data_IF_338603640192
#
_entry.id   IF_338603640192
#
_cell.length_a   1.000
_cell.length_b   1.000
_cell.length_c   1.000
_cell.angle_alpha   90.00
_cell.angle_beta   90.00
_cell.angle_gamma   90.00
#
_symmetry.space_group_name_H-M   'P 1'
#
loop_
_entity.id
_entity.type
_entity.pdbx_description
1 polymer ?
#
# COMPACT_ATOMS: atom_id res chain seq x y z
N UNK A 1 -44.83 -52.00 16.57
CA UNK A 1 -46.06 -51.31 16.70
C UNK A 1 -46.41 -50.14 15.64
N UNK A 2 -47.78 -50.53 14.78
CA UNK A 2 -48.54 -50.29 13.46
C UNK A 2 -47.78 -48.89 12.85
N UNK A 3 -47.67 -49.06 11.59
CA UNK A 3 -48.80 -48.80 10.71
C UNK A 3 -49.61 -48.08 10.71
N UNK A 4 -49.25 -46.97 9.88
CA UNK A 4 -50.61 -46.23 8.93
C UNK A 4 -49.50 -45.82 7.47
N UNK A 5 -49.80 -47.20 6.41
CA UNK A 5 -50.76 -47.08 5.45
C UNK A 5 -50.28 -46.20 4.16
N UNK A 6 -50.05 -46.37 3.63
CA UNK A 6 -50.41 -45.79 2.03
C UNK A 6 -51.95 -45.85 1.18
N UNK A 7 -52.26 -45.49 0.30
CA UNK A 7 -52.89 -46.17 -0.73
C UNK A 7 -53.25 -44.75 -1.93
N UNK A 8 -52.88 -44.92 -2.92
CA UNK A 8 -54.08 -45.35 -3.91
C UNK A 8 -54.44 -43.73 -4.67
N UNK A 9 -54.32 -43.64 -5.74
CA UNK A 9 -53.86 -44.36 -7.45
C UNK A 9 -54.58 -43.40 -8.13
N UNK A 10 -54.53 -43.52 -9.39
CA UNK A 10 -54.92 -43.35 -11.22
C UNK A 10 -54.74 -42.17 -11.67
N UNK A 11 -54.97 -41.57 -12.64
CA UNK A 11 -53.85 -42.00 -13.82
C UNK A 11 -54.30 -41.39 -14.82
N UNK A 12 -53.87 -41.42 -15.73
CA UNK A 12 -53.58 -41.12 -17.28
C UNK A 12 -53.04 -40.37 -17.99
N UNK A 13 -52.27 -41.51 -19.17
CA UNK A 13 -51.56 -40.94 -20.34
C UNK A 13 -51.94 -40.23 -21.50
N UNK A 14 -51.10 -39.24 -22.49
CA UNK A 14 -51.41 -39.43 -23.77
C UNK A 14 -50.05 -38.93 -24.23
N UNK A 15 -48.94 -39.41 -24.98
CA UNK A 15 -49.06 -39.88 -26.31
C UNK A 15 -48.31 -38.45 -27.18
N UNK A 16 -47.04 -38.74 -27.69
CA UNK A 16 -46.27 -38.76 -28.73
C UNK A 16 -46.87 -37.41 -29.54
N UNK A 17 -45.83 -36.25 -29.72
CA UNK A 17 -45.03 -36.06 -31.17
C UNK A 17 -43.79 -35.88 -31.66
N UNK A 18 -43.43 -36.79 -32.60
CA UNK A 18 -42.18 -36.42 -32.92
C UNK A 18 -41.91 -35.21 -33.41
N UNK A 19 -40.75 -34.33 -33.43
CA UNK A 19 -41.03 -33.42 -34.37
C UNK A 19 -39.39 -32.78 -34.10
N UNK A 20 -38.41 -33.47 -34.90
CA UNK A 20 -36.87 -33.44 -35.68
C UNK A 20 -37.41 -31.86 -36.54
N UNK A 21 -36.96 -30.73 -36.17
CA UNK A 21 -36.79 -29.37 -37.03
C UNK A 21 -35.99 -28.91 -36.27
N UNK A 22 -34.23 -29.07 -37.13
CA UNK A 22 -33.05 -28.22 -37.34
C UNK A 22 -33.12 -27.27 -37.99
N UNK A 23 -33.15 -26.22 -37.40
CA UNK A 23 -33.31 -25.07 -38.13
C UNK A 23 -32.38 -23.89 -37.06
N UNK A 24 -30.73 -24.23 -38.07
CA UNK A 24 -29.66 -22.98 -37.16
C UNK A 24 -30.31 -21.99 -37.50
N UNK A 25 -30.05 -20.68 -36.16
CA UNK A 25 -30.39 -19.35 -35.53
C UNK A 25 -28.72 -18.93 -35.93
N UNK A 26 -27.92 -18.54 -36.97
CA UNK A 26 -26.47 -18.16 -36.78
C UNK A 26 -26.50 -17.16 -35.09
N UNK A 27 -25.84 -18.27 -34.58
CA UNK A 27 -25.31 -17.39 -33.08
C UNK A 27 -24.21 -16.08 -33.63
N UNK A 28 -25.49 -14.96 -33.67
CA UNK A 28 -24.42 -13.59 -33.53
C UNK A 28 -24.10 -13.33 -32.44
N UNK A 29 -22.43 -14.53 -32.60
CA UNK A 29 -21.66 -13.78 -30.85
C UNK A 29 -21.38 -12.57 -30.67
N UNK A 30 -22.32 -11.85 -29.98
CA UNK A 30 -22.15 -10.98 -29.21
C UNK A 30 -20.41 -11.07 -28.36
N UNK A 31 -19.73 -10.26 -28.95
CA UNK A 31 -18.27 -10.78 -28.68
C UNK A 31 -18.34 -10.25 -27.09
N UNK A 32 -18.38 -10.85 -26.00
CA UNK A 32 -18.45 -10.09 -24.60
C UNK A 32 -17.57 -8.75 -24.76
N UNK A 33 -18.23 -7.81 -23.78
CA UNK A 33 -17.33 -6.67 -23.61
C UNK A 33 -15.85 -6.84 -23.53
N UNK A 34 -15.04 -6.77 -24.16
CA UNK A 34 -13.33 -6.30 -23.27
C UNK A 34 -13.67 -6.03 -22.45
N UNK A 35 -12.82 -6.71 -21.40
CA UNK A 35 -13.23 -6.29 -19.90
C UNK A 35 -12.13 -4.49 -19.59
N UNK A 36 -13.54 -3.63 -19.61
CA UNK A 36 -13.03 -2.17 -19.34
C UNK A 36 -11.69 -2.27 -18.08
N UNK A 37 -10.82 -1.61 -18.78
CA UNK A 37 -9.57 -1.59 -18.15
C UNK A 37 -9.99 -0.62 -17.22
N UNK A 38 -10.14 -1.04 -15.67
CA UNK A 38 -10.59 -0.34 -14.93
C UNK A 38 -9.25 0.67 -14.52
N UNK A 39 -9.26 1.85 -14.44
CA UNK A 39 -8.34 3.21 -14.15
C UNK A 39 -7.65 2.38 -12.27
N UNK A 40 -8.48 1.97 -11.93
CA UNK A 40 -8.10 1.51 -10.85
C UNK A 40 -7.56 0.42 -10.39
N UNK A 41 -6.53 -0.40 -9.93
CA UNK A 41 -6.32 -1.92 -9.32
C UNK A 41 -5.61 -1.54 -8.19
N UNK A 42 -5.36 -2.37 -7.41
CA UNK A 42 -4.88 -3.12 -5.82
C UNK A 42 -4.18 -3.65 -5.70
N UNK A 43 -2.55 -3.29 -5.44
CA UNK A 43 -1.51 -4.11 -5.50
C UNK A 43 -1.09 -4.65 -4.31
N UNK A 44 -1.72 -4.38 -2.91
CA UNK A 44 -1.61 -4.55 -1.83
C UNK A 44 -2.94 -3.92 -1.37
N UNK A 45 -3.05 -5.32 -0.02
CA UNK A 45 -4.11 -4.98 0.97
C UNK A 45 -4.38 -3.40 1.53
N UNK A 46 -5.12 -2.72 1.07
CA UNK A 46 -5.47 -0.97 1.39
C UNK A 46 -4.71 0.31 0.84
N UNK A 47 -3.88 -0.49 -0.13
CA UNK A 47 -3.53 0.26 -1.71
C UNK A 47 -4.79 0.47 -2.32
N UNK A 48 -4.98 1.56 -2.79
CA UNK A 48 -5.38 1.66 -4.03
C UNK A 48 -5.15 2.84 -5.23
N UNK A 49 -4.57 2.32 -6.53
CA UNK A 49 -3.71 2.76 -7.18
C UNK A 49 -4.92 3.31 -8.87
N UNK A 50 -5.00 4.31 -8.81
CA UNK A 50 -5.52 5.54 -9.94
C UNK A 50 -4.40 5.25 -11.44
N UNK A 51 -4.56 4.78 -12.46
CA UNK A 51 -4.04 4.68 -13.66
C UNK A 51 -3.55 6.25 -14.23
N UNK A 52 -5.23 6.46 -14.35
CA UNK A 52 -5.41 7.81 -15.05
C UNK A 52 -5.17 9.28 -14.31
N UNK A 53 -5.12 8.68 -13.01
CA UNK A 53 -4.63 10.26 -12.39
C UNK A 53 -2.96 9.86 -11.29
N UNK A 54 -2.30 8.38 -12.39
CA UNK A 54 -0.91 8.32 -11.32
C UNK A 54 -0.91 8.20 -10.25
N UNK A 55 -2.22 8.26 -9.20
CA UNK A 55 -1.98 8.35 -7.54
C UNK A 55 -1.91 7.18 -7.45
N UNK A 56 -1.04 6.66 -6.25
CA UNK A 56 -2.20 5.46 -5.18
C UNK A 56 -2.11 6.16 -3.66
N UNK A 57 -3.15 5.59 -3.03
CA UNK A 57 -3.98 6.66 -1.96
C UNK A 57 -3.65 5.09 -0.76
N UNK A 58 -3.39 5.19 0.54
CA UNK A 58 -3.78 4.31 1.43
C UNK A 58 -4.30 4.81 2.72
N UNK A 59 -4.92 3.92 3.21
CA UNK A 59 -6.07 4.20 4.20
C UNK A 59 -6.90 5.31 4.15
N UNK A 60 -7.33 5.38 2.92
CA UNK A 60 -8.15 6.56 2.11
C UNK A 60 -7.46 7.67 1.97
N UNK A 61 -6.51 7.89 1.47
CA UNK A 61 -5.84 9.11 1.02
C UNK A 61 -4.38 8.81 0.49
N UNK A 62 -3.74 9.82 -0.24
CA UNK A 62 -2.54 9.68 -1.45
C UNK A 62 -1.35 9.94 -0.44
N UNK A 63 -0.93 8.83 -1.12
CA UNK A 63 0.73 8.87 -1.04
C UNK A 63 1.73 8.49 -2.00
N UNK A 64 2.55 9.46 -1.54
CA UNK A 64 3.57 9.79 -2.64
C UNK A 64 4.65 8.93 -2.60
N UNK A 65 4.84 7.84 -1.74
CA UNK A 65 5.85 6.76 -1.24
C UNK A 65 4.86 5.66 -2.42
N UNK A 66 3.88 5.45 -2.66
CA UNK A 66 3.44 4.47 -3.45
C UNK A 66 3.16 4.49 -5.06
N UNK A 67 3.10 5.92 -4.71
CA UNK A 67 2.96 6.77 -6.50
C UNK A 67 4.20 6.27 -6.92
N UNK A 68 5.43 7.00 -6.37
CA UNK A 68 6.47 6.81 -6.72
C UNK A 68 6.53 5.33 -7.30
N UNK A 69 6.01 4.44 -6.15
CA UNK A 69 6.61 2.83 -6.35
C UNK A 69 6.00 2.24 -7.65
N UNK A 70 4.43 2.96 -7.82
CA UNK A 70 3.72 2.17 -8.89
C UNK A 70 4.06 2.98 -10.04
N UNK A 71 4.20 4.25 -10.22
CA UNK A 71 4.21 5.38 -11.00
C UNK A 71 5.67 5.67 -11.68
N UNK A 72 5.95 5.74 -10.53
CA UNK A 72 7.79 6.32 -10.59
C UNK A 72 8.25 7.79 -10.35
N UNK A 73 8.94 8.47 -10.14
CA UNK A 73 9.14 9.92 -9.90
C UNK A 73 8.60 10.59 -10.33
N UNK A 74 8.41 11.23 -11.82
CA UNK A 74 7.57 12.26 -12.27
C UNK A 74 6.49 12.28 -11.73
N UNK A 75 5.25 11.13 -11.27
CA UNK A 75 4.04 11.22 -10.44
C UNK A 75 3.99 11.29 -9.14
N UNK A 76 5.06 10.98 -8.68
CA UNK A 76 5.45 11.29 -7.15
C UNK A 76 5.39 12.76 -7.01
N UNK A 77 6.38 13.48 -7.73
CA UNK A 77 7.04 14.86 -7.47
C UNK A 77 5.69 15.66 -8.15
N UNK A 78 5.04 15.72 -8.82
CA UNK A 78 3.82 16.21 -8.75
C UNK A 78 2.65 16.17 -8.00
N UNK A 79 2.54 14.99 -6.99
CA UNK A 79 2.08 14.84 -6.09
C UNK A 79 2.20 16.16 -4.82
N UNK A 80 3.55 15.50 -4.89
CA UNK A 80 4.17 16.28 -3.54
C UNK A 80 4.11 17.32 -2.80
N UNK A 81 3.72 18.84 -4.05
CA UNK A 81 3.28 19.67 -3.30
C UNK A 81 2.36 19.93 -2.27
N UNK A 82 0.98 18.78 -2.95
CA UNK A 82 -0.09 19.16 -1.95
C UNK A 82 -0.15 18.36 -1.06
N UNK A 83 0.96 17.32 -0.99
CA UNK A 83 1.17 16.44 0.60
C UNK A 83 1.99 17.21 1.24
N UNK A 84 2.86 17.89 0.94
CA UNK A 84 3.50 18.39 1.83
C UNK A 84 3.24 19.67 2.53
N UNK A 85 1.91 20.42 1.91
CA UNK A 85 0.87 21.20 2.87
C UNK A 85 0.08 20.47 3.56
N UNK A 86 0.37 19.25 4.22
CA UNK A 86 -0.65 18.37 4.89
C UNK A 86 0.64 17.09 5.57
N UNK A 87 2.00 18.13 5.58
CA UNK A 87 2.38 17.22 6.14
C UNK A 87 2.70 15.18 5.61
N UNK A 88 2.11 14.99 4.71
CA UNK A 88 2.47 13.58 4.25
C UNK A 88 1.43 12.45 5.31
N UNK A 89 0.45 12.73 5.55
CA UNK A 89 -0.31 12.01 6.50
C UNK A 89 -0.54 10.69 5.85
N UNK A 90 -0.37 9.86 5.07
CA UNK A 90 -0.54 8.84 4.37
C UNK A 90 0.70 8.01 4.17
N UNK A 91 1.88 8.63 4.06
CA UNK A 91 3.53 7.92 4.09
C UNK A 91 3.83 7.62 5.24
N UNK A 92 4.16 5.95 5.74
CA UNK A 92 5.05 6.04 6.43
C UNK A 92 6.05 6.24 6.96
N UNK A 93 6.65 6.12 5.69
CA UNK A 93 8.04 7.39 5.54
C UNK A 93 8.12 7.90 4.40
N UNK A 94 8.52 9.20 4.27
CA UNK A 94 8.44 10.16 3.22
C UNK A 94 10.03 10.60 3.19
N UNK A 95 10.34 11.14 1.72
CA UNK A 95 11.36 11.61 1.36
C UNK A 95 11.04 13.17 0.66
N UNK A 96 10.70 14.27 1.55
CA UNK A 96 10.58 15.71 0.96
C UNK A 96 11.96 15.92 0.03
N UNK A 97 13.56 15.58 0.12
CA UNK A 97 14.18 15.45 -0.76
C UNK A 97 15.07 14.44 -1.30
N UNK A 98 15.74 14.02 -2.38
CA UNK A 98 16.61 12.98 -2.58
C UNK A 98 17.25 12.32 -1.11
N UNK A 99 17.86 13.10 -0.53
CA UNK A 99 18.82 13.05 0.39
C UNK A 99 18.27 12.99 1.91
N UNK A 100 17.02 13.27 2.26
CA UNK A 100 16.20 13.67 3.48
C UNK A 100 15.02 12.15 3.03
N UNK A 101 14.72 12.37 3.91
CA UNK A 101 13.83 10.88 4.76
C UNK A 101 13.18 11.25 6.00
N UNK A 102 11.70 10.89 6.40
CA UNK A 102 11.24 10.99 7.20
C UNK A 102 10.11 10.27 7.70
N UNK A 103 10.52 9.73 8.98
CA UNK A 103 9.52 8.39 9.66
C UNK A 103 8.44 9.04 10.36
N UNK A 104 7.02 8.87 9.90
CA UNK A 104 5.82 9.66 10.55
C UNK A 104 5.76 8.84 11.80
N UNK A 105 5.92 7.63 11.92
CA UNK A 105 5.75 6.85 13.35
C UNK A 105 6.71 7.47 14.30
N UNK A 106 7.61 7.71 14.20
CA UNK A 106 8.76 8.45 15.07
C UNK A 106 8.68 10.26 14.89
N UNK A 107 7.98 10.57 14.11
CA UNK A 107 7.92 11.63 13.98
C UNK A 107 9.40 12.21 13.61
N UNK A 108 10.25 12.21 13.34
CA UNK A 108 11.75 12.25 13.37
C UNK A 108 11.98 12.35 11.64
N UNK A 109 12.91 13.29 11.40
CA UNK A 109 13.19 13.08 9.63
C UNK A 109 15.24 13.01 10.04
N UNK A 110 15.62 12.32 8.96
CA UNK A 110 17.43 12.02 8.83
C UNK A 110 17.42 13.00 7.50
N UNK A 111 18.76 13.07 6.96
CA UNK A 111 19.92 13.20 6.08
C UNK A 111 21.03 12.52 6.35
N UNK A 112 21.75 13.17 5.18
CA UNK A 112 22.95 12.71 5.11
C UNK A 112 23.90 12.49 6.76
N UNK A 113 23.47 13.23 7.70
CA UNK A 113 24.77 13.33 8.88
C UNK A 113 23.77 12.76 9.81
N UNK A 114 22.64 12.14 9.69
CA UNK A 114 22.12 11.34 10.59
C UNK A 114 20.45 12.35 11.06
N UNK A 115 19.92 12.48 11.87
CA UNK A 115 19.00 12.98 12.37
C UNK A 115 19.19 14.61 11.69
N UNK A 116 17.65 15.43 11.41
CA UNK A 116 17.75 16.53 10.96
C UNK A 116 16.51 17.14 12.06
N UNK A 117 16.74 17.79 12.72
CA UNK A 117 15.80 18.56 13.86
C UNK A 117 15.14 19.78 13.57
N UNK A 118 16.11 20.84 12.63
CA UNK A 118 15.56 21.57 11.46
C UNK A 118 14.50 21.41 10.82
N UNK A 119 14.44 19.70 9.80
CA UNK A 119 13.54 19.20 9.33
C UNK A 119 12.52 18.43 9.89
N UNK A 120 12.88 18.02 11.20
CA UNK A 120 12.02 17.47 12.29
C UNK A 120 11.02 18.51 12.34
N UNK A 121 11.59 19.53 12.92
CA UNK A 121 10.22 20.90 13.44
C UNK A 121 9.33 21.43 12.38
N UNK A 122 10.22 21.52 11.12
CA UNK A 122 9.20 21.91 9.58
C UNK A 122 8.29 21.31 9.51
N UNK A 123 8.34 19.91 9.42
CA UNK A 123 7.40 18.43 9.38
C UNK A 123 6.70 18.16 10.43
N UNK A 124 7.40 17.91 11.91
CA UNK A 124 6.24 17.48 12.67
C UNK A 124 6.38 18.33 14.21
N UNK A 125 6.64 19.67 13.41
CA UNK A 125 6.35 20.63 14.39
C UNK A 125 7.22 20.88 15.74
N UNK A 126 7.69 22.11 16.65
CA UNK A 126 8.78 21.87 17.76
C UNK A 126 8.62 21.10 18.70
N UNK A 127 7.21 20.40 19.00
CA UNK A 127 7.30 19.14 20.09
C UNK A 127 8.37 17.98 19.31
N UNK A 128 8.16 17.74 18.33
CA UNK A 128 9.14 16.73 17.62
C UNK A 128 10.27 16.72 17.81
N UNK A 129 11.05 17.99 17.66
CA UNK A 129 11.93 18.15 17.89
C UNK A 129 12.55 18.05 19.21
N UNK A 130 11.79 18.48 20.72
CA UNK A 130 12.01 18.37 21.99
C UNK A 130 12.00 16.80 22.24
N UNK A 131 11.23 16.07 21.67
CA UNK A 131 11.30 14.79 21.82
C UNK A 131 12.26 14.07 21.22
N UNK A 132 12.74 14.22 20.01
CA UNK A 132 13.81 14.03 19.32
C UNK A 132 14.58 13.93 20.30
N UNK A 133 15.35 15.25 20.90
CA UNK A 133 16.65 15.60 21.72
C UNK A 133 16.35 14.21 23.19
N UNK A 134 15.50 14.53 23.26
CA UNK A 134 15.20 13.69 25.17
C UNK A 134 15.76 11.90 24.57
N UNK A 135 15.20 11.66 23.28
CA UNK A 135 15.78 10.02 23.24
C UNK A 135 16.69 10.11 21.96
N UNK A 136 17.48 10.81 21.57
CA UNK A 136 18.60 10.81 21.04
C UNK A 136 19.92 9.79 21.47
N UNK A 137 19.50 9.35 22.37
CA UNK A 137 19.88 7.91 23.27
C UNK A 137 20.25 6.59 22.51
N UNK A 138 18.55 6.80 21.71
CA UNK A 138 17.57 5.84 20.61
C UNK A 138 18.34 5.66 18.91
N UNK A 139 19.31 6.63 18.74
CA UNK A 139 19.66 7.28 17.49
C UNK A 139 20.86 6.32 17.51
N UNK A 140 21.19 5.84 16.66
CA UNK A 140 22.82 4.91 16.43
C UNK A 140 23.09 4.90 15.36
N UNK A 141 24.66 5.54 15.48
CA UNK A 141 25.27 5.92 13.91
C UNK A 141 26.41 4.62 13.92
N UNK A 142 25.94 4.82 12.55
CA UNK A 142 27.46 3.29 12.23
C UNK A 142 28.12 3.55 11.04
N UNK A 143 29.44 4.14 11.06
CA UNK A 143 30.24 5.16 10.03
C UNK A 143 29.44 6.43 9.88
N UNK A 144 29.83 7.10 8.94
CA UNK A 144 29.16 8.07 8.50
C UNK A 144 27.93 8.27 7.92
N UNK A 145 27.58 6.97 7.16
CA UNK A 145 26.27 7.58 6.14
C UNK A 145 25.03 6.67 6.05
N UNK A 146 25.40 5.66 8.15
CA UNK A 146 24.15 5.33 8.19
C UNK A 146 23.53 5.29 9.84
N UNK A 147 22.40 5.46 9.68
CA UNK A 147 21.58 6.18 10.82
C UNK A 147 20.60 5.45 11.48
N UNK A 148 20.40 4.72 12.58
CA UNK A 148 19.70 3.69 12.97
C UNK A 148 18.93 4.81 14.04
N UNK A 149 17.53 4.34 14.01
CA UNK A 149 16.18 4.93 15.04
C UNK A 149 15.82 3.28 15.46
N UNK A 150 16.52 3.26 17.06
CA UNK A 150 16.06 2.08 17.52
C UNK A 150 14.45 2.24 18.37
N UNK A 151 13.88 3.39 17.85
CA UNK A 151 12.51 3.53 18.62
C UNK A 151 11.18 3.03 17.13
N UNK A 152 11.78 3.33 16.21
CA UNK A 152 11.03 2.75 15.03
C UNK A 152 11.85 1.99 14.09
N UNK A 153 12.77 1.15 14.68
CA UNK A 153 13.49 -0.08 14.01
C UNK A 153 13.70 0.18 12.94
N UNK A 154 14.00 1.12 11.97
CA UNK A 154 14.58 1.69 10.56
C UNK A 154 15.97 2.31 10.77
N UNK A 155 16.89 1.84 9.66
CA UNK A 155 17.86 2.42 9.35
C UNK A 155 17.81 3.66 8.03
N UNK A 156 18.31 4.56 8.04
CA UNK A 156 18.27 5.44 6.83
C UNK A 156 19.64 5.90 6.46
N UNK A 157 20.59 6.09 5.10
CA UNK A 157 21.15 6.01 4.85
C UNK A 157 21.11 7.63 3.61
N UNK A 158 22.06 7.97 2.41
CA UNK A 158 21.74 9.06 1.90
C UNK A 158 20.83 8.52 0.94
N UNK A 159 20.36 7.64 0.78
CA UNK A 159 18.93 7.18 -0.27
C UNK A 159 17.26 7.10 0.77
N UNK A 160 17.47 7.24 2.23
CA UNK A 160 16.53 7.25 3.27
C UNK A 160 16.44 5.85 3.54
N UNK A 161 15.19 5.83 3.90
CA UNK A 161 15.14 4.07 5.15
C UNK A 161 15.61 3.24 3.45
N UNK A 162 16.26 2.32 4.16
CA UNK A 162 16.38 1.07 3.36
C UNK A 162 16.72 -0.34 4.11
N UNK A 163 15.70 -1.28 3.86
CA UNK A 163 15.35 -2.35 3.76
C UNK A 163 17.12 -2.97 4.43
N UNK A 164 17.93 -3.23 3.01
CA UNK A 164 19.11 -3.89 3.31
C UNK A 164 20.00 -3.74 4.27
N UNK A 165 19.95 -2.30 4.55
CA UNK A 165 20.52 -1.76 6.18
C UNK A 165 19.68 -1.75 7.63
N UNK A 166 18.65 -1.99 6.99
CA UNK A 166 17.96 -2.41 8.15
C UNK A 166 18.03 -3.62 8.88
N UNK A 167 18.15 -4.66 7.82
CA UNK A 167 18.14 -5.90 7.99
C UNK A 167 19.97 -5.78 8.67
N UNK A 168 20.95 -5.66 8.14
CA UNK A 168 21.95 -5.44 8.49
C UNK A 168 22.40 -4.78 9.84
N UNK A 169 21.96 -3.93 10.34
CA UNK A 169 22.23 -3.08 11.89
C UNK A 169 21.47 -3.46 12.71
N UNK A 170 20.19 -3.83 12.50
CA UNK A 170 19.06 -4.30 13.61
C UNK A 170 18.76 -5.95 13.78
N UNK A 171 17.90 -6.22 12.64
CA UNK A 171 17.93 -7.60 12.25
C UNK A 171 16.94 -7.45 11.14
N UNK A 172 16.59 -9.15 10.80
CA UNK A 172 15.36 -9.82 9.78
C UNK A 172 13.67 -8.68 10.33
N UNK A 173 13.54 -9.16 11.49
CA UNK A 173 12.20 -8.92 11.75
C UNK A 173 11.90 -7.81 11.84
N UNK A 174 12.95 -6.39 11.82
CA UNK A 174 12.76 -4.94 11.54
C UNK A 174 13.21 -4.58 9.83
N UNK A 175 13.71 -5.47 9.21
CA UNK A 175 13.76 -5.55 7.96
C UNK A 175 12.43 -5.52 7.51
N UNK A 176 11.99 -6.79 8.03
CA UNK A 176 10.72 -7.28 7.37
C UNK A 176 9.14 -6.08 7.84
N UNK A 177 9.51 -5.70 9.32
CA UNK A 177 8.42 -4.47 9.43
C UNK A 177 8.40 -3.19 8.55
N UNK A 178 9.63 -3.21 8.15
CA UNK A 178 9.75 -1.49 7.37
C UNK A 178 9.69 -1.60 5.68
N UNK A 179 10.04 -3.40 5.40
CA UNK A 179 9.13 -3.82 3.96
C UNK A 179 7.32 -3.71 4.19
N UNK A 180 6.93 -4.02 5.02
CA UNK A 180 5.23 -4.29 5.09
C UNK A 180 5.37 -2.47 5.60
N UNK A 181 5.38 -1.63 6.35
CA UNK A 181 5.48 -0.02 6.02
C UNK A 181 5.90 0.37 4.83
N UNK A 182 6.79 0.39 3.52
CA UNK A 182 6.80 0.49 2.91
C UNK A 182 5.95 0.26 1.47
N UNK A 183 5.10 -0.99 1.94
CA UNK A 183 4.14 -1.50 1.07
C UNK A 183 2.60 -1.30 1.38
N UNK A 184 2.64 -0.32 2.14
CA UNK A 184 1.48 -0.25 3.31
C UNK A 184 0.81 -1.61 3.01
N UNK A 185 1.31 -2.83 4.25
CA UNK A 185 0.98 -3.74 5.15
C UNK A 185 0.83 -3.18 6.49
N UNK A 186 -0.49 -3.62 7.50
CA UNK A 186 0.09 -3.49 8.71
C UNK A 186 0.29 -4.38 9.15
#
# INVERSE_FOLDING_TARGET
>A
MRSHSAVILLLLAALALAGCQSAGAPAESAAAPAPEKTDVFEPARGVVCNRGKKVCNWRGGPSVGLTRLFFGNGAADALAPSMAAQNYPYDPIFKPKPTESCDTLVTTCYGVKGVNYDLTEKYFGSKAGKLLEKRSAQILRYGQHVTCDNTSKVCFDRFGAGVGITRLYIDEAASDVLLARLRGKP
#
